data_IF_820244099739
#
_entry.id   IF_820244099739
#
_cell.length_a   1.000
_cell.length_b   1.000
_cell.length_c   1.000
_cell.angle_alpha   90.00
_cell.angle_beta   90.00
_cell.angle_gamma   90.00
#
_symmetry.space_group_name_H-M   'P 1'
#
loop_
_entity.id
_entity.type
_entity.pdbx_description
1 polymer ?
#
# COMPACT_ATOMS: atom_id res chain seq x y z
N UNK A 1 -38.56 44.81 -19.36
CA UNK A 1 -40.21 45.78 -18.82
C UNK A 1 -41.30 44.93 -17.81
N UNK A 2 -42.01 45.08 -17.43
CA UNK A 2 -42.90 44.68 -16.47
C UNK A 2 -43.49 43.37 -16.77
N UNK A 3 -43.67 42.26 -16.50
CA UNK A 3 -44.59 41.44 -15.27
C UNK A 3 -46.06 41.04 -15.77
N UNK A 4 -46.27 39.60 -15.76
CA UNK A 4 -47.56 39.11 -15.51
C UNK A 4 -47.86 38.33 -16.82
N UNK A 5 -48.62 37.26 -16.55
CA UNK A 5 -49.59 36.28 -15.44
C UNK A 5 -49.80 35.16 -15.60
N UNK A 6 -49.27 34.36 -15.09
CA UNK A 6 -49.97 33.10 -15.19
C UNK A 6 -50.91 32.38 -13.44
N UNK A 7 -51.58 32.12 -13.38
CA UNK A 7 -52.49 31.60 -11.98
C UNK A 7 -53.95 30.32 -12.58
N UNK A 8 -53.85 29.61 -11.74
CA UNK A 8 -53.85 29.01 -10.61
C UNK A 8 -53.18 27.53 -10.56
N UNK A 9 -52.80 27.17 -9.50
CA UNK A 9 -52.68 27.13 -8.15
C UNK A 9 -54.03 26.72 -7.59
N UNK A 10 -54.55 25.32 -6.38
CA UNK A 10 -53.82 24.74 -5.86
C UNK A 10 -54.50 23.60 -4.78
N UNK A 11 -54.23 22.61 -5.12
CA UNK A 11 -55.02 21.58 -4.28
C UNK A 11 -53.95 21.62 -2.67
N UNK A 12 -55.36 21.34 -1.75
CA UNK A 12 -55.43 22.15 -0.38
C UNK A 12 -54.31 21.33 0.74
N UNK A 13 -54.00 22.18 1.50
CA UNK A 13 -52.52 21.94 2.65
C UNK A 13 -53.16 22.00 3.96
N UNK A 14 -52.75 21.60 4.84
CA UNK A 14 -52.71 21.26 6.38
C UNK A 14 -53.59 20.37 6.71
N UNK A 15 -53.25 19.52 7.43
CA UNK A 15 -52.20 19.20 8.59
C UNK A 15 -52.12 17.48 9.56
N UNK A 16 -51.52 16.99 10.78
CA UNK A 16 -50.86 17.86 11.52
C UNK A 16 -49.66 16.85 12.02
N UNK A 17 -48.92 17.43 13.09
CA UNK A 17 -47.65 16.96 14.33
C UNK A 17 -48.43 16.20 15.43
N UNK A 18 -48.06 14.54 15.65
CA UNK A 18 -47.38 14.92 17.05
C UNK A 18 -46.12 13.92 17.19
N UNK A 19 -45.60 13.81 18.08
CA UNK A 19 -44.65 12.96 18.71
C UNK A 19 -44.69 11.89 19.79
N UNK A 20 -44.22 10.25 19.59
CA UNK A 20 -43.69 10.21 21.09
C UNK A 20 -44.89 8.55 21.16
N UNK A 21 -44.40 7.30 21.47
CA UNK A 21 -42.86 7.30 22.06
C UNK A 21 -42.26 5.33 22.12
N UNK A 22 -41.12 5.45 22.63
CA UNK A 22 -40.45 3.84 22.65
C UNK A 22 -40.72 2.76 23.46
N UNK A 23 -41.03 1.99 23.06
CA UNK A 23 -40.76 0.69 23.84
C UNK A 23 -41.94 0.48 24.65
N UNK A 24 -42.94 -0.48 24.67
CA UNK A 24 -43.45 -1.05 25.95
C UNK A 24 -43.99 -2.78 25.40
N UNK A 25 -43.08 -3.91 25.98
CA UNK A 25 -43.46 -5.18 26.04
C UNK A 25 -44.07 -5.80 24.77
N UNK A 26 -43.00 -6.75 24.37
CA UNK A 26 -43.43 -8.46 24.11
C UNK A 26 -44.27 -8.83 25.29
N UNK A 27 -45.29 -9.37 24.96
CA UNK A 27 -46.55 -10.90 25.05
C UNK A 27 -47.13 -10.84 24.36
N UNK A 28 -47.12 -12.45 24.10
CA UNK A 28 -48.48 -13.00 23.45
C UNK A 28 -49.54 -12.51 21.88
N UNK A 29 -48.48 -13.71 21.17
CA UNK A 29 -49.64 -14.65 20.27
C UNK A 29 -48.48 -16.10 19.88
N UNK A 30 -48.37 -16.63 20.67
CA UNK A 30 -47.84 -18.20 20.32
C UNK A 30 -48.51 -18.99 19.70
N UNK A 31 -49.59 -18.66 19.42
CA UNK A 31 -50.96 -19.41 19.48
C UNK A 31 -51.45 -19.25 17.88
N UNK A 32 -50.69 -19.63 16.30
CA UNK A 32 -51.29 -19.65 14.91
C UNK A 32 -50.46 -20.84 14.73
N UNK A 33 -50.72 -22.43 14.84
CA UNK A 33 -50.27 -23.02 13.87
C UNK A 33 -50.24 -22.79 12.57
N UNK A 34 -51.27 -22.10 11.82
CA UNK A 34 -51.26 -22.06 10.26
C UNK A 34 -50.15 -21.53 9.51
N UNK A 35 -49.22 -20.96 10.32
CA UNK A 35 -48.10 -20.58 9.41
C UNK A 35 -47.11 -21.37 9.56
N UNK A 36 -46.89 -22.26 10.09
CA UNK A 36 -45.82 -23.72 9.73
C UNK A 36 -46.53 -24.89 8.80
N UNK A 37 -47.84 -24.48 8.76
CA UNK A 37 -48.06 -25.36 7.24
C UNK A 37 -48.12 -24.91 5.87
N UNK A 38 -48.19 -23.23 6.18
CA UNK A 38 -47.64 -22.52 5.14
C UNK A 38 -46.26 -22.43 4.47
N UNK A 39 -45.34 -22.92 5.31
CA UNK A 39 -43.93 -23.13 5.64
C UNK A 39 -43.87 -24.70 4.81
N UNK A 40 -44.25 -25.28 4.99
CA UNK A 40 -44.37 -26.78 4.41
C UNK A 40 -44.76 -27.08 3.29
N UNK A 41 -45.85 -26.50 2.63
CA UNK A 41 -46.18 -26.24 1.73
C UNK A 41 -45.43 -25.43 0.26
N UNK A 42 -44.71 -24.39 0.89
CA UNK A 42 -44.14 -23.72 -0.07
C UNK A 42 -42.96 -24.02 -0.86
N UNK A 43 -42.23 -25.51 0.30
CA UNK A 43 -41.29 -26.65 -0.56
C UNK A 43 -41.61 -27.30 -1.53
N UNK A 44 -40.74 -26.31 -3.16
CA UNK A 44 -41.07 -26.86 -4.10
C UNK A 44 -40.27 -28.30 -4.43
N UNK A 45 -40.58 -29.11 -5.15
CA UNK A 45 -40.38 -30.40 -5.64
C UNK A 45 -38.82 -30.52 -5.51
N UNK A 46 -38.65 -31.70 -4.52
CA UNK A 46 -36.73 -31.75 -3.85
C UNK A 46 -35.90 -32.32 -5.62
N UNK A 47 -35.11 -31.00 -5.57
CA UNK A 47 -34.36 -30.81 -6.67
C UNK A 47 -33.33 -32.17 -6.76
N UNK A 48 -33.34 -33.07 -7.64
CA UNK A 48 -32.49 -34.16 -7.57
C UNK A 48 -30.85 -33.75 -7.36
N UNK A 49 -30.46 -34.77 -6.31
CA UNK A 49 -28.77 -34.64 -5.66
C UNK A 49 -28.39 -34.67 -7.08
N UNK A 50 -27.58 -33.56 -7.37
CA UNK A 50 -26.55 -34.32 -8.41
C UNK A 50 -25.67 -35.20 -8.13
N UNK A 51 -25.57 -36.21 -8.77
CA UNK A 51 -24.75 -37.37 -8.49
C UNK A 51 -23.32 -37.04 -8.78
N UNK A 52 -22.74 -36.86 -7.48
CA UNK A 52 -21.10 -36.04 -7.71
C UNK A 52 -20.55 -37.81 -8.15
N UNK A 53 -20.17 -37.44 -9.49
CA UNK A 53 -19.32 -37.85 -10.37
C UNK A 53 -17.86 -38.42 -9.61
N UNK A 54 -17.69 -39.26 -8.59
CA UNK A 54 -16.38 -39.28 -8.61
C UNK A 54 -15.76 -39.60 -9.23
N UNK A 55 -14.55 -38.46 -10.00
CA UNK A 55 -13.48 -38.50 -10.64
C UNK A 55 -12.43 -38.93 -9.60
N UNK A 56 -11.98 -39.79 -10.32
CA UNK A 56 -10.18 -40.23 -9.50
C UNK A 56 -9.18 -38.95 -9.42
N UNK A 57 -9.36 -38.29 -7.76
CA UNK A 57 -8.48 -37.44 -7.81
C UNK A 57 -7.43 -38.12 -8.17
N UNK A 58 -6.26 -37.33 -9.29
CA UNK A 58 -5.46 -37.97 -9.31
C UNK A 58 -4.18 -36.94 -8.24
N UNK A 59 -3.79 -38.37 -7.90
CA UNK A 59 -2.89 -37.37 -6.60
C UNK A 59 -1.13 -37.28 -7.35
N UNK A 60 -0.71 -36.08 -7.22
CA UNK A 60 0.41 -35.92 -7.51
C UNK A 60 1.59 -36.05 -5.98
N UNK A 61 2.65 -36.76 -5.87
CA UNK A 61 4.19 -37.00 -5.03
C UNK A 61 4.87 -36.09 -5.60
N UNK A 62 5.22 -34.82 -4.18
CA UNK A 62 6.18 -33.99 -4.54
C UNK A 62 7.40 -34.48 -4.18
N UNK A 63 8.87 -34.89 -4.43
CA UNK A 63 9.88 -35.01 -4.16
C UNK A 63 10.50 -33.76 -3.17
N UNK A 64 11.27 -32.92 -2.35
CA UNK A 64 11.35 -31.70 -2.08
C UNK A 64 13.37 -32.09 -1.68
N UNK A 65 14.03 -32.14 -2.56
CA UNK A 65 15.82 -31.82 -2.40
C UNK A 65 16.44 -30.58 -2.05
N UNK A 66 17.13 -30.67 -1.51
CA UNK A 66 18.21 -30.07 -1.14
C UNK A 66 18.37 -29.09 -2.70
N UNK A 67 18.39 -27.77 -2.77
CA UNK A 67 19.15 -27.47 -4.18
C UNK A 67 20.93 -27.15 -4.07
N UNK A 68 21.27 -27.40 -2.91
CA UNK A 68 22.63 -27.52 -3.05
C UNK A 68 23.91 -29.01 -2.73
N UNK A 69 22.95 -29.64 -1.78
CA UNK A 69 23.30 -31.16 -1.44
C UNK A 69 22.57 -32.25 -2.83
N UNK A 70 21.66 -31.65 -2.85
CA UNK A 70 20.69 -32.59 -3.50
C UNK A 70 19.61 -33.96 -2.87
N UNK A 71 20.50 -33.78 -1.41
CA UNK A 71 19.93 -34.59 -0.74
C UNK A 71 18.49 -34.62 -0.51
N UNK A 72 17.84 -35.51 -0.38
CA UNK A 72 15.92 -35.61 -0.08
C UNK A 72 15.79 -35.23 1.27
N UNK A 73 14.87 -34.37 1.50
CA UNK A 73 14.69 -33.95 2.85
C UNK A 73 13.12 -34.04 2.99
N UNK A 74 11.85 -33.85 2.25
CA UNK A 74 10.80 -35.13 2.83
C UNK A 74 10.52 -35.03 0.98
N UNK A 75 9.26 -36.12 1.29
CA UNK A 75 8.13 -36.46 0.25
C UNK A 75 7.04 -35.67 0.82
N UNK A 76 6.24 -34.88 -0.35
CA UNK A 76 4.96 -34.65 0.05
C UNK A 76 3.86 -34.97 -0.48
N UNK A 77 3.16 -36.35 -0.12
CA UNK A 77 2.28 -37.36 -0.63
C UNK A 77 0.57 -35.95 -0.87
N UNK A 78 0.20 -36.98 -1.25
CA UNK A 78 -1.37 -36.79 -1.79
C UNK A 78 -1.60 -35.03 -2.17
N UNK A 79 -0.93 -34.40 -3.28
CA UNK A 79 -0.98 -33.05 -3.49
C UNK A 79 -1.73 -33.51 -5.02
N UNK A 80 -3.33 -32.44 -5.20
CA UNK A 80 -4.22 -32.58 -5.52
C UNK A 80 -3.99 -31.79 -6.72
N UNK A 81 -3.84 -31.86 -7.55
CA UNK A 81 -4.15 -30.99 -9.01
C UNK A 81 -3.80 -29.37 -9.22
N UNK A 82 -4.93 -29.19 -8.30
CA UNK A 82 -5.53 -27.67 -8.62
C UNK A 82 -4.54 -26.91 -6.81
N UNK A 83 -3.78 -28.05 -6.26
CA UNK A 83 -3.30 -27.35 -5.31
C UNK A 83 -2.38 -26.11 -5.82
N UNK A 84 -1.75 -25.08 -5.43
CA UNK A 84 -1.07 -24.12 -5.44
C UNK A 84 0.58 -24.68 -4.69
N UNK A 85 1.72 -24.06 -5.38
CA UNK A 85 2.66 -23.84 -4.92
C UNK A 85 2.93 -23.38 -3.51
N UNK A 86 1.87 -22.60 -2.87
CA UNK A 86 1.58 -22.01 -1.34
C UNK A 86 1.46 -23.56 -0.63
N UNK A 87 0.34 -23.80 -0.92
CA UNK A 87 -0.11 -25.53 -0.20
C UNK A 87 0.87 -26.51 -0.56
N UNK A 88 1.90 -26.53 -1.58
CA UNK A 88 2.69 -27.38 -1.07
C UNK A 88 3.88 -26.56 -0.23
N UNK A 89 4.01 -25.52 0.13
CA UNK A 89 4.46 -24.91 1.05
C UNK A 89 4.12 -24.81 2.33
N UNK A 90 2.79 -24.70 2.30
CA UNK A 90 2.05 -24.98 3.84
C UNK A 90 2.83 -26.40 4.25
N UNK A 91 2.39 -27.68 3.32
CA UNK A 91 2.80 -29.09 3.79
C UNK A 91 4.01 -29.53 3.97
N UNK A 92 5.32 -28.51 3.72
CA UNK A 92 6.40 -28.53 3.68
C UNK A 92 6.88 -28.12 5.15
N UNK A 93 5.87 -27.39 5.21
CA UNK A 93 6.46 -26.65 6.71
C UNK A 93 5.60 -27.75 7.97
N UNK A 94 4.40 -28.21 7.36
CA UNK A 94 4.20 -29.22 8.83
C UNK A 94 4.91 -30.21 8.44
N UNK A 95 5.85 -30.85 7.53
CA UNK A 95 6.43 -31.76 7.49
C UNK A 95 7.91 -31.35 8.34
N UNK A 96 8.56 -30.41 8.26
CA UNK A 96 9.55 -29.56 8.27
C UNK A 96 9.49 -28.44 9.36
N UNK A 97 9.02 -28.04 10.91
CA UNK A 97 8.74 -27.03 11.42
C UNK A 97 9.72 -26.10 11.06
N UNK A 98 10.78 -25.73 11.03
CA UNK A 98 11.93 -24.52 11.08
C UNK A 98 11.86 -23.77 10.46
N UNK A 99 11.02 -24.18 8.95
CA UNK A 99 11.23 -23.29 7.64
C UNK A 99 10.03 -23.13 7.45
N UNK A 100 9.67 -21.77 7.61
CA UNK A 100 7.98 -21.18 7.74
C UNK A 100 7.97 -20.72 6.43
N UNK A 101 6.55 -21.30 5.58
CA UNK A 101 6.24 -21.26 4.04
C UNK A 101 7.21 -20.00 3.09
N UNK A 102 6.96 -18.66 3.72
CA UNK A 102 7.56 -17.34 3.38
C UNK A 102 9.10 -17.58 3.00
N UNK A 103 9.76 -18.43 4.00
CA UNK A 103 11.27 -18.90 3.78
C UNK A 103 11.50 -20.15 2.36
N UNK A 104 10.75 -20.51 2.25
CA UNK A 104 10.47 -21.91 1.29
C UNK A 104 10.62 -21.31 -0.05
N UNK A 105 11.80 -20.88 -0.87
CA UNK A 105 12.16 -20.93 -1.95
C UNK A 105 12.16 -22.34 -2.99
N UNK A 106 11.33 -22.79 -4.05
CA UNK A 106 10.80 -23.70 -4.12
C UNK A 106 11.38 -23.25 -6.03
N UNK A 107 12.17 -24.51 -6.41
CA UNK A 107 12.96 -24.19 -8.10
C UNK A 107 12.07 -25.49 -8.93
N UNK A 108 12.12 -25.61 -9.74
CA UNK A 108 11.84 -26.90 -10.52
C UNK A 108 13.28 -27.47 -11.35
N UNK A 109 14.18 -26.06 -11.56
CA UNK A 109 15.14 -26.59 -12.28
C UNK A 109 16.61 -25.91 -11.00
N UNK A 110 17.61 -26.61 -10.70
CA UNK A 110 18.73 -26.47 -9.55
C UNK A 110 19.10 -25.15 -10.15
N UNK A 111 18.67 -23.86 -9.60
CA UNK A 111 19.50 -22.43 -9.71
C UNK A 111 18.43 -21.69 -10.58
N UNK A 112 17.39 -22.41 -11.25
CA UNK A 112 16.55 -21.79 -11.81
C UNK A 112 15.37 -20.85 -11.06
N UNK A 113 14.10 -19.92 -11.52
CA UNK A 113 13.30 -19.18 -11.44
C UNK A 113 12.83 -20.03 -9.86
N UNK A 114 12.46 -19.04 -8.65
CA UNK A 114 11.97 -19.45 -7.96
C UNK A 114 10.36 -19.67 -8.56
N UNK A 115 9.35 -20.79 -8.35
CA UNK A 115 8.01 -20.73 -8.75
C UNK A 115 7.44 -19.71 -7.09
N UNK A 116 6.30 -19.32 -7.95
CA UNK A 116 5.20 -18.29 -7.27
C UNK A 116 4.32 -18.72 -7.24
N UNK A 117 3.96 -18.51 -5.67
CA UNK A 117 2.96 -19.01 -4.86
C UNK A 117 1.85 -19.12 -5.75
N UNK A 118 1.04 -18.65 -6.59
CA UNK A 118 0.02 -18.95 -7.09
C UNK A 118 -0.19 -19.82 -8.20
N UNK A 119 1.45 -20.38 -8.35
CA UNK A 119 0.98 -21.63 -9.78
C UNK A 119 0.48 -22.78 -9.31
N UNK A 120 -0.30 -23.33 -10.16
CA UNK A 120 -0.68 -25.28 -9.85
C UNK A 120 0.36 -25.96 -10.13
N UNK A 121 0.10 -26.87 -9.45
CA UNK A 121 1.21 -28.09 -9.38
C UNK A 121 0.89 -28.83 -10.57
N UNK A 122 -0.64 -28.60 -11.41
CA UNK A 122 -0.85 -29.34 -12.62
C UNK A 122 -0.01 -28.68 -13.69
N UNK A 123 0.39 -27.24 -13.53
CA UNK A 123 1.30 -26.82 -14.32
C UNK A 123 2.60 -26.54 -14.69
N UNK A 124 3.01 -27.56 -13.47
CA UNK A 124 4.49 -27.64 -13.66
C UNK A 124 4.75 -29.45 -13.65
N UNK A 125 3.29 -30.57 -13.20
CA UNK A 125 3.78 -31.41 -13.45
C UNK A 125 3.69 -32.40 -14.64
N UNK A 126 5.00 -32.62 -15.23
CA UNK A 126 5.37 -33.67 -16.42
C UNK A 126 4.69 -35.11 -16.25
N UNK A 127 5.17 -35.38 -14.78
CA UNK A 127 5.18 -36.89 -14.64
C UNK A 127 3.94 -36.99 -12.76
N UNK A 128 3.46 -38.34 -12.41
CA UNK A 128 2.72 -38.57 -10.92
C UNK A 128 3.81 -38.05 -10.22
N UNK A 129 5.31 -38.25 -9.97
CA UNK A 129 6.29 -37.66 -9.23
C UNK A 129 6.63 -36.33 -9.66
N UNK A 130 6.51 -35.09 -8.82
CA UNK A 130 7.45 -34.12 -8.90
C UNK A 130 8.62 -33.73 -8.14
N UNK A 131 9.87 -33.39 -8.64
CA UNK A 131 10.94 -33.48 -8.49
C UNK A 131 11.15 -31.94 -8.02
N UNK A 132 11.04 -31.18 -6.87
CA UNK A 132 11.75 -29.55 -6.33
C UNK A 132 12.74 -29.79 -5.69
N UNK A 133 13.63 -28.44 -5.90
CA UNK A 133 14.74 -27.89 -5.56
C UNK A 133 14.23 -26.87 -4.60
N UNK A 134 14.60 -27.02 -3.20
CA UNK A 134 14.20 -26.09 -2.00
C UNK A 134 15.56 -25.29 -1.95
N UNK A 135 15.41 -24.01 -1.32
CA UNK A 135 16.32 -23.06 -1.29
C UNK A 135 15.83 -22.19 -0.17
N UNK A 136 16.50 -21.72 1.27
CA UNK A 136 16.05 -21.11 2.22
C UNK A 136 16.29 -20.13 1.96
N UNK A 137 15.35 -18.67 1.46
CA UNK A 137 15.61 -17.31 1.26
C UNK A 137 15.45 -16.40 2.87
N UNK A 138 16.07 -17.46 3.63
CA UNK A 138 16.80 -16.62 5.42
C UNK A 138 15.08 -15.98 5.76
N UNK A 139 15.31 -14.81 6.70
CA UNK A 139 14.06 -14.59 7.60
C UNK A 139 13.29 -13.31 6.63
N UNK A 140 12.08 -13.75 6.07
CA UNK A 140 11.29 -12.65 5.13
C UNK A 140 10.40 -11.84 5.74
N UNK A 141 10.18 -11.05 4.84
CA UNK A 141 9.01 -9.72 5.85
C UNK A 141 7.92 -9.05 4.41
N UNK A 142 6.84 -9.10 4.39
CA UNK A 142 5.83 -8.96 3.54
C UNK A 142 6.26 -7.43 3.07
N UNK A 143 5.69 -7.20 1.35
CA UNK A 143 6.30 -5.87 1.06
C UNK A 143 5.80 -4.76 1.85
N UNK A 144 4.00 -4.71 1.81
CA UNK A 144 3.22 -3.70 3.07
C UNK A 144 4.31 -3.71 4.05
N UNK A 145 4.38 -4.11 4.69
CA UNK A 145 4.99 -4.49 5.97
C UNK A 145 6.47 -3.51 5.31
N UNK A 146 7.43 -3.50 5.02
CA UNK A 146 8.40 -3.09 4.77
C UNK A 146 8.25 -1.44 3.81
N UNK A 147 7.26 -1.14 3.05
CA UNK A 147 6.49 0.39 2.56
C UNK A 147 6.42 0.96 4.01
N UNK A 148 5.21 0.24 5.09
CA UNK A 148 4.82 1.21 5.95
C UNK A 148 6.30 1.45 6.56
N UNK A 149 7.48 0.56 7.05
CA UNK A 149 8.07 0.96 8.56
C UNK A 149 9.19 1.53 7.18
N UNK A 150 9.03 1.51 6.07
CA UNK A 150 10.25 2.77 5.57
C UNK A 150 9.68 4.54 5.17
N UNK A 151 8.61 4.57 5.30
CA UNK A 151 7.87 6.04 5.48
C UNK A 151 6.82 6.20 6.81
N UNK A 152 6.70 5.21 7.62
CA UNK A 152 6.29 5.84 9.18
C UNK A 152 7.88 6.65 9.79
N UNK A 153 9.01 5.91 9.62
CA UNK A 153 10.23 6.35 10.44
C UNK A 153 9.91 7.88 10.15
N UNK A 154 10.33 7.95 8.84
CA UNK A 154 10.65 9.59 8.13
C UNK A 154 9.55 10.39 9.17
N UNK A 155 8.53 10.23 9.14
CA UNK A 155 7.35 10.95 9.88
C UNK A 155 7.48 10.84 11.12
N UNK A 156 8.08 10.13 11.78
CA UNK A 156 7.95 10.29 13.11
C UNK A 156 9.60 10.26 13.53
N UNK A 157 10.34 10.78 13.10
CA UNK A 157 11.75 10.91 13.17
C UNK A 157 12.04 12.40 12.79
N UNK A 158 11.40 12.89 11.80
CA UNK A 158 11.25 14.63 11.43
C UNK A 158 10.24 14.77 12.76
N UNK A 159 9.21 14.60 12.83
CA UNK A 159 8.73 15.31 14.33
C UNK A 159 9.66 15.01 15.97
N UNK A 160 10.48 14.23 16.13
CA UNK A 160 11.50 14.24 17.04
C UNK A 160 12.45 15.56 16.61
N UNK A 161 12.99 15.54 15.57
CA UNK A 161 13.66 16.86 15.49
C UNK A 161 13.23 18.04 15.59
N UNK A 162 11.77 18.23 14.85
CA UNK A 162 10.91 19.40 15.29
C UNK A 162 10.56 19.70 16.56
N UNK A 163 10.45 18.56 17.40
CA UNK A 163 9.93 19.17 18.78
C UNK A 163 10.94 19.70 19.88
N UNK A 164 12.89 19.61 18.85
CA UNK A 164 13.74 20.03 19.80
C UNK A 164 13.72 19.28 21.02
N UNK A 165 13.76 17.92 21.07
CA UNK A 165 14.20 17.02 21.95
C UNK A 165 15.56 16.95 22.59
N UNK A 166 15.89 17.19 23.78
CA UNK A 166 17.39 17.14 24.46
C UNK A 166 18.17 16.27 24.05
N UNK A 167 19.69 16.47 24.18
CA UNK A 167 20.22 15.47 23.73
C UNK A 167 20.74 15.37 21.92
N UNK A 168 19.59 16.63 21.54
CA UNK A 168 19.39 16.47 20.04
C UNK A 168 20.22 17.84 19.53
N UNK A 169 19.67 18.71 20.56
CA UNK A 169 20.06 19.95 20.04
C UNK A 169 20.30 20.97 21.90
N UNK A 170 21.21 21.88 21.94
CA UNK A 170 21.03 22.52 23.13
C UNK A 170 19.78 22.94 23.75
N UNK A 171 19.71 22.86 25.34
CA UNK A 171 19.03 23.24 25.23
C UNK A 171 18.06 24.83 26.10
N UNK A 172 19.22 25.55 25.90
CA UNK A 172 19.29 26.81 26.31
C UNK A 172 19.72 28.09 25.67
N UNK A 173 20.09 27.30 24.06
CA UNK A 173 20.01 28.17 22.71
C UNK A 173 18.35 27.34 21.69
N UNK A 174 17.95 26.16 22.39
CA UNK A 174 16.59 25.78 22.06
C UNK A 174 15.07 26.67 22.50
N UNK A 175 15.38 26.98 23.95
CA UNK A 175 14.70 27.74 24.83
C UNK A 175 14.44 29.34 24.40
N UNK A 176 15.66 29.34 23.87
CA UNK A 176 16.11 30.75 23.83
C UNK A 176 15.55 31.61 22.12
N UNK A 177 15.41 30.60 21.26
CA UNK A 177 15.27 30.53 19.94
C UNK A 177 14.01 29.96 19.50
N UNK A 178 12.95 30.99 19.28
CA UNK A 178 11.65 30.72 18.70
C UNK A 178 12.22 30.25 17.10
N UNK A 179 10.53 29.44 16.96
CA UNK A 179 10.76 28.96 15.80
C UNK A 179 10.15 29.35 14.57
N UNK A 180 10.73 29.88 13.53
CA UNK A 180 10.39 30.48 12.62
C UNK A 180 9.40 29.58 11.85
N UNK A 181 8.43 30.93 11.24
CA UNK A 181 7.13 30.18 10.53
C UNK A 181 7.22 29.08 9.33
N UNK A 182 8.73 28.96 8.33
CA UNK A 182 9.00 28.11 7.51
C UNK A 182 9.26 26.84 8.43
N UNK A 183 9.89 26.58 9.79
CA UNK A 183 10.42 25.18 9.72
C UNK A 183 9.13 24.80 10.35
N UNK A 184 7.70 25.52 10.62
CA UNK A 184 6.43 24.61 10.68
C UNK A 184 5.84 24.53 9.44
N UNK A 185 6.18 24.99 8.74
CA UNK A 185 5.45 24.89 7.12
C UNK A 185 6.74 23.75 6.76
N UNK A 186 7.27 23.57 6.97
CA UNK A 186 8.55 22.28 6.60
C UNK A 186 8.05 21.15 6.75
N UNK A 187 7.78 21.17 8.45
CA UNK A 187 6.91 19.76 9.12
C UNK A 187 5.54 19.51 8.56
N UNK A 188 4.33 20.67 8.39
CA UNK A 188 3.62 20.33 7.74
C UNK A 188 4.16 19.40 6.11
N UNK A 189 4.49 20.38 5.35
CA UNK A 189 5.00 19.96 4.20
C UNK A 189 5.55 18.26 4.31
N UNK A 190 6.15 17.78 4.88
CA UNK A 190 7.10 16.87 5.42
C UNK A 190 5.98 15.46 5.78
N UNK A 191 5.00 16.03 6.85
CA UNK A 191 4.22 15.38 7.33
C UNK A 191 3.15 14.90 6.32
N UNK A 192 2.54 15.91 5.62
CA UNK A 192 1.50 15.23 4.77
C UNK A 192 1.93 14.08 3.43
N UNK A 193 3.64 14.37 3.30
CA UNK A 193 3.94 13.90 2.22
C UNK A 193 4.70 12.38 3.01
N UNK A 194 4.79 11.95 3.92
CA UNK A 194 4.84 10.81 4.73
C UNK A 194 3.49 10.38 4.49
N UNK A 195 2.55 10.65 5.66
CA UNK A 195 1.11 11.14 5.44
C UNK A 195 0.74 9.83 4.25
N UNK A 196 0.32 10.81 3.47
CA UNK A 196 -0.08 10.51 1.60
C UNK A 196 0.51 9.14 1.60
N UNK A 197 2.07 8.88 1.39
CA UNK A 197 2.73 7.75 1.20
C UNK A 197 2.04 6.39 2.12
N UNK A 198 1.81 6.66 3.28
CA UNK A 198 1.21 5.56 4.37
C UNK A 198 0.02 5.20 3.77
N UNK A 199 -0.59 6.50 3.73
CA UNK A 199 -2.36 5.77 3.05
C UNK A 199 -2.32 5.70 1.93
N UNK A 200 -1.38 6.14 0.97
CA UNK A 200 -1.67 5.49 -0.34
C UNK A 200 -0.75 3.99 -0.63
N UNK A 201 -0.12 3.24 0.19
CA UNK A 201 0.19 2.34 0.64
C UNK A 201 -0.97 1.27 1.72
N UNK A 202 -1.42 1.38 1.66
CA UNK A 202 -2.85 0.90 2.94
C UNK A 202 -3.61 0.47 1.89
N UNK A 203 -4.64 2.14 1.05
CA UNK A 203 -6.09 1.93 0.88
C UNK A 203 -5.99 2.41 -1.42
N UNK A 204 -4.71 2.26 -1.72
CA UNK A 204 -4.27 2.64 -2.85
C UNK A 204 -3.66 1.72 -3.96
N UNK A 205 -2.07 1.56 -3.48
CA UNK A 205 -1.41 0.70 -3.75
C UNK A 205 -1.71 -1.16 -4.03
N UNK A 206 -1.62 -1.34 -4.95
CA UNK A 206 -2.33 -3.26 -4.99
C UNK A 206 -1.13 -4.02 -4.86
N UNK A 207 -0.13 -3.39 -3.17
CA UNK A 207 1.04 -4.21 -3.18
C UNK A 207 0.86 -5.71 -2.80
N UNK A 208 1.97 -6.50 -4.12
CA UNK A 208 1.80 -7.88 -3.76
C UNK A 208 1.87 -8.47 -3.04
N UNK A 209 1.62 -9.22 -2.93
CA UNK A 209 1.16 -10.54 -1.61
C UNK A 209 2.81 -11.29 -1.70
N UNK A 210 3.88 -11.12 -2.71
CA UNK A 210 5.19 -11.37 -1.71
C UNK A 210 5.44 -11.27 -1.03
N UNK A 211 6.87 -12.10 -0.52
CA UNK A 211 7.93 -11.62 0.52
C UNK A 211 8.96 -10.68 0.21
N UNK A 212 9.68 -10.56 0.69
CA UNK A 212 11.59 -10.13 0.80
C UNK A 212 12.31 -10.18 1.77
N UNK A 213 13.78 -10.39 1.54
CA UNK A 213 14.72 -10.87 2.94
C UNK A 213 14.29 -9.48 3.36
N UNK A 214 14.28 -9.74 5.10
CA UNK A 214 14.62 -8.66 5.84
C UNK A 214 15.60 -7.37 5.58
N UNK A 215 17.08 -7.87 5.38
CA UNK A 215 17.96 -7.36 5.19
C UNK A 215 17.58 -6.45 4.15
N UNK A 216 16.81 -6.79 3.53
CA UNK A 216 16.65 -4.93 2.45
C UNK A 216 15.25 -3.89 3.08
N UNK A 217 14.27 -4.19 4.02
CA UNK A 217 13.72 -3.68 5.13
C UNK A 217 15.00 -2.93 5.72
N UNK A 218 16.16 -3.70 6.48
CA UNK A 218 16.76 -2.65 7.32
C UNK A 218 17.56 -1.46 6.26
N UNK A 219 18.48 -2.04 4.95
CA UNK A 219 18.50 -0.94 3.94
C UNK A 219 17.96 -0.09 3.94
N UNK A 220 16.24 -0.42 3.35
CA UNK A 220 15.58 0.46 2.92
C UNK A 220 15.40 1.63 4.26
N UNK A 221 15.31 1.46 5.47
CA UNK A 221 14.95 2.42 6.81
C UNK A 221 16.18 3.10 6.77
N UNK A 222 17.68 1.98 6.86
CA UNK A 222 18.73 3.13 7.24
C UNK A 222 18.51 4.25 6.32
N UNK A 223 18.37 3.98 4.86
CA UNK A 223 18.49 5.46 3.89
C UNK A 223 17.26 6.13 4.01
N UNK A 224 16.08 5.79 3.83
CA UNK A 224 15.42 7.20 4.68
C UNK A 224 15.06 7.76 5.53
N UNK A 225 15.28 6.87 6.87
CA UNK A 225 15.22 7.38 8.22
C UNK A 225 16.69 8.09 8.12
N UNK A 226 17.85 8.01 7.73
CA UNK A 226 19.48 8.81 7.77
C UNK A 226 18.93 9.87 7.33
N UNK A 227 18.30 10.05 5.86
CA UNK A 227 18.33 11.14 5.20
C UNK A 227 17.49 12.35 5.47
N UNK A 228 16.22 11.28 6.08
CA UNK A 228 15.17 12.39 6.88
C UNK A 228 15.79 12.78 8.41
N UNK A 229 16.95 12.16 8.83
CA UNK A 229 17.50 12.44 10.05
C UNK A 229 18.17 14.24 10.21
N UNK A 230 19.12 13.84 8.63
CA UNK A 230 19.95 15.11 7.94
C UNK A 230 18.95 16.22 7.64
N UNK A 231 18.25 15.80 6.81
CA UNK A 231 17.43 17.30 6.21
C UNK A 231 16.67 17.37 7.47
N UNK A 232 15.92 16.78 8.05
CA UNK A 232 15.37 17.16 9.95
C UNK A 232 16.06 18.29 10.84
N UNK A 233 17.49 17.64 11.13
CA UNK A 233 18.20 18.26 11.75
C UNK A 233 18.76 19.57 11.12
N UNK A 234 19.25 20.00 10.09
CA UNK A 234 19.33 21.34 9.60
C UNK A 234 17.88 22.14 9.86
N UNK A 235 16.93 21.56 9.33
CA UNK A 235 15.73 22.64 9.17
C UNK A 235 15.09 23.14 10.67
N UNK A 236 15.08 21.97 11.31
CA UNK A 236 14.95 22.55 13.00
C UNK A 236 15.66 23.14 13.95
N UNK A 237 17.08 23.16 13.26
CA UNK A 237 18.17 23.74 14.33
C UNK A 237 18.07 24.87 14.91
N UNK A 238 18.15 25.31 15.90
CA UNK A 238 18.10 26.86 17.12
C UNK A 238 18.39 27.69 15.56
N UNK A 239 19.83 27.67 15.00
CA UNK A 239 20.31 28.41 14.55
C UNK A 239 20.26 28.43 12.74
N UNK A 240 18.99 27.91 12.88
CA UNK A 240 18.00 28.11 11.17
C UNK A 240 17.94 29.37 10.93
N UNK A 241 18.42 29.93 9.59
CA UNK A 241 18.45 31.37 8.78
C UNK A 241 16.92 30.68 7.87
N UNK A 242 16.37 31.70 7.80
CA UNK A 242 15.03 32.00 6.61
C UNK A 242 15.66 31.76 5.67
N UNK A 243 15.11 31.51 4.27
CA UNK A 243 15.32 32.05 2.77
C UNK A 243 15.36 33.23 2.42
N UNK A 244 16.57 33.32 1.73
CA UNK A 244 16.89 34.46 1.13
C UNK A 244 15.86 35.99 0.43
N UNK A 245 15.25 35.38 -0.56
CA UNK A 245 14.02 35.77 -1.28
C UNK A 245 12.79 35.68 -0.48
N UNK A 246 12.57 35.88 0.91
CA UNK A 246 12.01 35.61 1.93
C UNK A 246 10.19 34.88 1.59
N UNK A 247 9.26 35.67 2.08
CA UNK A 247 8.05 35.17 1.93
C UNK A 247 7.71 34.55 0.52
N UNK A 248 7.46 35.63 -0.77
CA UNK A 248 7.42 34.82 -1.70
C UNK A 248 7.93 33.78 -2.40
N UNK A 249 9.48 33.08 -2.71
CA UNK A 249 9.81 31.79 -2.67
C UNK A 249 8.98 31.30 -1.55
N UNK A 250 8.98 31.36 -0.25
CA UNK A 250 8.10 30.10 0.55
C UNK A 250 6.86 29.77 0.10
N UNK A 251 5.76 30.90 0.08
CA UNK A 251 4.62 30.50 -0.42
C UNK A 251 4.64 30.40 -1.91
N UNK A 252 4.90 30.87 -3.11
CA UNK A 252 5.53 29.80 -4.40
C UNK A 252 5.63 28.31 -3.91
N UNK A 253 6.88 28.31 -3.38
CA UNK A 253 7.75 26.90 -3.37
C UNK A 253 6.18 26.02 -2.47
N UNK A 254 5.62 26.39 -1.60
CA UNK A 254 4.47 25.64 -1.10
C UNK A 254 3.40 25.20 -1.72
N UNK A 255 2.79 26.21 -2.37
CA UNK A 255 1.82 26.30 -3.74
C UNK A 255 2.57 24.74 -4.51
N UNK A 256 3.49 24.88 -4.83
CA UNK A 256 4.40 24.07 -6.12
C UNK A 256 4.13 22.49 -5.60
N UNK A 257 4.57 22.70 -4.29
CA UNK A 257 4.65 21.22 -3.19
C UNK A 257 3.17 20.67 -3.39
N UNK A 258 2.45 21.32 -2.79
CA UNK A 258 0.58 20.79 -2.67
C UNK A 258 0.13 20.78 -4.00
N UNK A 259 0.54 20.92 -5.01
CA UNK A 259 0.23 20.90 -6.38
C UNK A 259 1.08 19.37 -7.15
N UNK A 260 2.24 19.56 -6.51
CA UNK A 260 2.81 18.39 -7.04
C UNK A 260 2.65 17.16 -5.65
N UNK A 261 2.31 16.83 -4.78
CA UNK A 261 1.56 15.93 -3.97
C UNK A 261 0.61 15.79 -4.16
N UNK A 262 -0.49 16.42 -4.62
CA UNK A 262 -1.76 16.46 -5.69
C UNK A 262 -1.49 15.68 -6.72
N UNK A 263 -0.84 15.65 -7.52
CA UNK A 263 -0.82 15.34 -8.78
C UNK A 263 -0.05 14.12 -8.45
N UNK A 264 0.70 13.83 -7.83
CA UNK A 264 1.67 12.27 -7.45
C UNK A 264 0.50 11.32 -6.68
N UNK A 265 -0.71 11.58 -6.26
CA UNK A 265 -2.17 10.94 -5.29
C UNK A 265 -2.60 10.78 -7.11
N UNK A 266 -2.90 11.66 -7.92
CA UNK A 266 -3.85 11.56 -8.78
C UNK A 266 -3.56 10.44 -9.63
N UNK A 267 -1.96 10.57 -10.14
CA UNK A 267 -1.55 9.09 -10.86
C UNK A 267 -1.45 8.07 -10.53
N UNK A 268 -0.91 7.93 -9.11
CA UNK A 268 -1.41 6.64 -8.20
C UNK A 268 -2.27 6.14 -8.28
N UNK A 269 -3.20 7.09 -8.02
CA UNK A 269 -5.02 6.19 -8.18
C UNK A 269 -5.14 5.89 -9.49
N UNK A 270 -4.98 6.17 -10.32
CA UNK A 270 -4.99 6.16 -11.71
C UNK A 270 -4.40 4.71 -12.25
N UNK A 271 -2.85 5.18 -11.97
CA UNK A 271 -2.15 3.52 -11.79
C UNK A 271 -2.36 2.38 -11.24
N UNK A 272 -3.53 2.18 -9.79
CA UNK A 272 -4.22 1.80 -9.35
C UNK A 272 -5.16 0.73 -9.07
N UNK A 273 -5.75 1.70 -10.70
CA UNK A 273 -7.23 1.02 -11.43
C UNK A 273 -6.68 -0.11 -12.05
N UNK A 274 -8.10 -1.40 -11.65
CA UNK A 274 -8.00 -2.46 -12.88
C UNK A 274 -7.57 -2.78 -13.77
N UNK A 275 -7.89 -1.29 -14.82
CA UNK A 275 -7.59 -1.23 -16.42
C UNK A 275 -6.20 -1.15 -16.33
N UNK A 276 -5.39 -0.74 -15.56
CA UNK A 276 -4.02 -0.60 -15.77
C UNK A 276 -3.15 -1.54 -14.96
N UNK A 277 -3.74 -2.68 -14.26
CA UNK A 277 -2.96 -3.40 -13.80
C UNK A 277 -3.47 -4.67 -13.69
N UNK A 278 -2.67 -5.88 -14.36
CA UNK A 278 -3.15 -6.99 -14.88
C UNK A 278 -2.65 -7.51 -15.78
N UNK A 279 -2.99 -8.86 -16.60
CA UNK A 279 -2.49 -9.66 -18.12
C UNK A 279 -3.38 -8.15 -19.08
N UNK A 280 -4.26 -7.87 -18.42
CA UNK A 280 -4.89 -6.51 -19.74
C UNK A 280 -4.62 -5.29 -19.44
N UNK A 281 -3.52 -4.88 -18.93
CA UNK A 281 -3.45 -3.34 -18.10
C UNK A 281 -2.76 -3.15 -19.65
N UNK A 282 -3.44 -1.76 -19.84
CA UNK A 282 -3.53 -0.69 -20.78
C UNK A 282 -2.55 0.33 -20.00
N UNK A 283 -1.33 0.98 -21.49
CA UNK A 283 -0.63 2.43 -20.28
C UNK A 283 -1.64 3.27 -19.81
N UNK A 284 -1.72 4.04 -19.12
CA UNK A 284 -2.75 5.37 -18.76
C UNK A 284 -2.39 6.40 -19.82
N UNK A 285 -3.74 6.71 -20.12
CA UNK A 285 -3.50 8.29 -21.17
C UNK A 285 -3.81 9.84 -20.19
N UNK A 286 -3.74 10.77 -20.81
CA UNK A 286 -4.32 11.57 -20.16
C UNK A 286 -5.53 12.02 -20.28
N UNK A 287 -6.51 12.46 -19.38
CA UNK A 287 -7.85 12.64 -19.29
C UNK A 287 -8.25 14.09 -18.52
N UNK A 288 -9.87 14.23 -18.01
CA UNK A 288 -9.95 15.78 -17.72
C UNK A 288 -9.42 16.12 -16.58
N UNK A 289 -8.94 15.25 -16.04
CA UNK A 289 -8.15 15.86 -14.92
C UNK A 289 -6.42 16.15 -15.55
N UNK A 290 -6.32 17.67 -14.73
CA UNK A 290 -5.20 18.36 -15.39
C UNK A 290 -3.84 17.55 -15.19
N UNK A 291 -3.95 17.18 -13.81
CA UNK A 291 -2.74 16.18 -13.20
C UNK A 291 -2.11 15.15 -14.17
N UNK A 292 -2.85 14.59 -15.02
CA UNK A 292 -3.19 13.61 -16.15
C UNK A 292 -2.23 13.90 -17.06
N UNK A 293 -1.96 15.32 -17.38
CA UNK A 293 -1.11 15.63 -18.72
C UNK A 293 -0.42 15.87 -18.79
N UNK A 294 0.56 15.50 -17.75
CA UNK A 294 2.06 15.04 -17.49
C UNK A 294 2.42 14.14 -18.17
N UNK A 295 1.39 12.90 -18.41
CA UNK A 295 1.52 11.98 -19.57
C UNK A 295 2.02 11.94 -20.63
N UNK A 296 1.46 13.27 -21.09
CA UNK A 296 1.64 13.98 -22.58
C UNK A 296 3.65 14.31 -22.53
N UNK A 297 4.48 14.04 -21.57
CA UNK A 297 5.58 14.20 -21.33
C UNK A 297 6.17 13.53 -20.94
N UNK A 298 6.07 12.58 -19.63
CA UNK A 298 7.20 11.35 -19.69
C UNK A 298 5.86 10.16 -18.99
N UNK A 299 6.61 9.13 -18.83
CA UNK A 299 6.06 7.61 -19.25
C UNK A 299 5.74 7.44 -17.55
N UNK A 300 6.38 8.31 -16.45
CA UNK A 300 6.46 8.13 -15.20
C UNK A 300 5.90 9.32 -14.40
N UNK A 301 4.55 9.95 -14.58
CA UNK A 301 4.20 11.77 -13.95
C UNK A 301 4.69 11.08 -12.50
N UNK A 302 3.83 10.18 -11.88
CA UNK A 302 4.35 9.89 -10.38
C UNK A 302 5.47 10.74 -10.25
N UNK A 303 6.74 9.30 -10.63
CA UNK A 303 8.01 9.99 -10.24
C UNK A 303 8.68 11.95 -10.22
N UNK A 304 7.85 12.54 -11.41
CA UNK A 304 8.12 13.23 -11.79
C UNK A 304 7.47 14.34 -10.84
N UNK A 305 6.10 14.35 -10.53
CA UNK A 305 5.77 14.94 -9.16
C UNK A 305 6.55 14.61 -8.14
N UNK A 306 6.74 13.54 -7.98
CA UNK A 306 7.62 13.27 -6.23
C UNK A 306 8.63 14.28 -6.19
N UNK A 307 9.72 14.01 -7.14
CA UNK A 307 10.83 15.08 -7.59
C UNK A 307 10.74 16.34 -7.32
N UNK A 308 9.64 16.47 -8.08
CA UNK A 308 9.01 18.35 -7.98
C UNK A 308 8.57 18.45 -6.83
N UNK A 309 7.80 17.72 -5.50
CA UNK A 309 7.69 17.98 -4.13
C UNK A 309 8.73 18.58 -3.46
N UNK A 310 10.05 17.25 -3.73
CA UNK A 310 11.37 17.75 -3.34
C UNK A 310 12.13 18.79 -3.81
N UNK A 311 12.23 19.08 -5.05
CA UNK A 311 12.62 20.52 -5.05
C UNK A 311 12.03 21.33 -4.72
N UNK A 312 10.48 21.21 -4.85
CA UNK A 312 9.96 22.83 -4.08
C UNK A 312 9.51 22.34 -2.54
N UNK A 313 10.51 22.03 -2.03
CA UNK A 313 10.65 21.64 -0.59
C UNK A 313 12.13 21.98 -0.04
N UNK A 314 12.86 22.03 -1.16
CA UNK A 314 13.92 22.24 -0.63
C UNK A 314 14.23 24.25 -1.44
N UNK A 315 13.93 24.29 -2.02
CA UNK A 315 13.62 25.75 -2.53
C UNK A 315 12.81 26.53 -1.05
N UNK A 316 12.12 25.73 -0.69
CA UNK A 316 10.85 26.14 0.42
C UNK A 316 11.67 26.58 1.62
N UNK A 317 12.68 25.74 2.27
CA UNK A 317 13.33 25.56 3.13
C UNK A 317 14.80 26.59 3.26
N UNK A 318 15.33 26.54 2.10
CA UNK A 318 16.64 26.91 1.55
C UNK A 318 17.73 26.09 2.39
N UNK A 319 17.54 25.18 2.71
CA UNK A 319 18.72 24.30 3.79
C UNK A 319 19.29 23.45 2.60
N UNK A 320 20.42 24.55 2.01
CA UNK A 320 21.71 23.78 1.52
C UNK A 320 22.59 24.16 2.46
N UNK A 321 23.27 22.61 3.32
CA UNK A 321 24.62 23.30 2.76
C UNK A 321 25.86 23.66 1.92
N UNK A 322 26.97 24.50 2.56
CA UNK A 322 27.46 25.19 1.04
C UNK A 322 27.91 24.56 0.41
N UNK A 323 28.06 24.50 -1.00
CA UNK A 323 28.78 23.69 -2.01
C UNK A 323 28.17 22.01 -2.40
N UNK A 324 27.34 21.69 -1.64
CA UNK A 324 27.26 20.30 -2.35
C UNK A 324 25.56 20.09 -2.98
N UNK A 325 25.05 20.85 -3.44
CA UNK A 325 23.76 20.90 -3.85
C UNK A 325 23.45 19.31 -4.74
N UNK A 326 24.35 19.15 -5.51
CA UNK A 326 24.53 17.95 -6.02
C UNK A 326 24.15 16.65 -5.87
N UNK A 327 24.83 16.32 -4.11
CA UNK A 327 24.43 15.41 -3.60
C UNK A 327 22.90 15.22 -3.18
N UNK A 328 22.14 16.39 -2.55
CA UNK A 328 20.65 16.71 -2.45
C UNK A 328 19.88 16.14 -3.48
N UNK A 329 20.20 16.62 -4.90
CA UNK A 329 19.21 16.24 -5.55
C UNK A 329 19.60 14.67 -6.55
N UNK A 330 20.78 14.22 -6.20
CA UNK A 330 21.15 12.94 -6.86
C UNK A 330 20.37 11.84 -5.56
N UNK A 331 20.22 12.30 -4.78
CA UNK A 331 19.38 11.65 -3.07
C UNK A 331 18.26 11.73 -3.39
N UNK A 332 17.60 12.77 -3.91
CA UNK A 332 16.16 12.78 -4.08
C UNK A 332 15.70 12.33 -5.28
N UNK A 333 16.40 11.88 -6.32
CA UNK A 333 16.26 11.35 -7.51
C UNK A 333 16.51 9.82 -7.14
N UNK A 334 17.35 9.69 -6.13
CA UNK A 334 17.51 8.00 -5.95
C UNK A 334 16.02 7.77 -4.89
N UNK A 335 15.20 9.01 -4.19
CA UNK A 335 14.15 8.47 -3.15
C UNK A 335 12.95 8.11 -4.20
N UNK A 336 12.87 8.54 -5.67
CA UNK A 336 12.24 8.50 -6.73
C UNK A 336 12.04 7.47 -7.28
N UNK A 337 13.30 7.31 -7.43
CA UNK A 337 13.81 5.54 -8.81
C UNK A 337 14.30 4.74 -7.85
N UNK A 338 13.46 4.65 -6.94
CA UNK A 338 13.08 3.06 -6.33
C UNK A 338 12.20 2.19 -7.36
N UNK A 339 12.55 1.24 -7.94
CA UNK A 339 12.01 0.71 -8.99
C UNK A 339 10.56 -0.15 -8.23
N UNK A 340 9.46 1.00 -8.21
CA UNK A 340 8.39 0.22 -7.66
C UNK A 340 7.36 -0.84 -8.72
N UNK A 341 8.46 -2.07 -9.09
CA UNK A 341 7.77 -2.75 -10.48
C UNK A 341 7.18 -4.33 -9.54
N UNK A 342 6.65 -3.91 -8.04
CA UNK A 342 6.03 -4.69 -7.38
C UNK A 342 4.75 -4.45 -6.70
N UNK A 343 4.44 -2.55 -6.80
CA UNK A 343 3.32 -1.81 -6.51
C UNK A 343 2.34 -2.10 -7.57
#
# INVERSE_FOLDING_TARGET
MFRRHKSLASDRRREVFSRGAARSMLKNDLRNFQCLSQLVLSAGPLKAIPVVKHSKTVHFEIEILDAHTRKQICIVDKVVQTSTIHDVKQKFHKACPNWYPSRVGLQLEQGGPFLKDYITVQSIAASSIVTLYFTDLGRQVSWITIFLAEYTGPLLIYLLFYLRIPYIYDMKESSRRLRHPVVHLACFCHCIHYIRYLLETLFVHKVSAGHTPLKNLIKGCAFYWGFTSWIAYYINHPRYTPPSFGNRQVTVSAINFLICEAGNHFINVILAHPNHTGINACFPSPNYNPFTWMFFLVSCPNYTYEIGSWISFTVMTQTLPDRKSVVSLHLLYSMSLKPKSKQ
#
